data_IF_313954181928
#
_entry.id   IF_313954181928
#
_cell.length_a   1.000
_cell.length_b   1.000
_cell.length_c   1.000
_cell.angle_alpha   90.00
_cell.angle_beta   90.00
_cell.angle_gamma   90.00
#
_symmetry.space_group_name_H-M   'P 1'
#
loop_
_entity.id
_entity.type
_entity.pdbx_description
1 polymer ?
#
# COMPACT_ATOMS: atom_id res chain seq x y z
N UNK A 1 -9.55 13.66 4.86
CA UNK A 1 -9.37 12.68 4.18
C UNK A 1 -8.84 12.55 2.72
N UNK A 2 -7.56 12.53 2.04
CA UNK A 2 -6.63 12.68 0.99
C UNK A 2 -7.54 11.51 -0.12
N UNK A 3 -8.40 11.67 -1.04
CA UNK A 3 -9.15 10.92 -1.82
C UNK A 3 -8.40 10.65 -2.59
N UNK A 4 -7.36 10.81 -3.35
CA UNK A 4 -6.24 10.33 -4.30
C UNK A 4 -5.65 9.72 -3.76
N UNK A 5 -5.30 9.60 -2.46
CA UNK A 5 -4.54 8.39 -1.27
C UNK A 5 -5.56 7.14 -1.16
N UNK A 6 -6.76 7.54 -0.53
CA UNK A 6 -7.44 6.26 -0.85
C UNK A 6 -8.24 5.60 -2.10
N UNK A 7 -8.13 5.92 -3.03
CA UNK A 7 -8.33 5.64 -4.85
C UNK A 7 -7.31 4.32 -4.68
N UNK A 8 -6.13 4.84 -4.88
CA UNK A 8 -5.09 4.44 -5.01
C UNK A 8 -4.96 3.18 -4.27
N UNK A 9 -5.05 2.90 -2.97
CA UNK A 9 -4.99 1.87 -2.19
C UNK A 9 -6.40 0.83 -2.46
N UNK A 10 -7.37 1.75 -2.79
CA UNK A 10 -8.31 0.73 -3.40
C UNK A 10 -8.36 -0.09 -4.54
N UNK A 11 -7.62 1.01 -5.50
CA UNK A 11 -7.07 0.02 -6.56
C UNK A 11 -6.01 -1.29 -6.47
N UNK A 12 -4.97 -0.52 -5.96
CA UNK A 12 -3.91 -1.58 -5.12
C UNK A 12 -4.56 -2.97 -4.84
N UNK A 13 -5.26 -3.10 -3.48
CA UNK A 13 -6.35 -3.95 -2.89
C UNK A 13 -7.14 -5.01 -4.19
N UNK A 14 -7.57 -4.15 -4.93
CA UNK A 14 -8.70 -4.57 -6.03
C UNK A 14 -8.10 -5.40 -7.08
N UNK A 15 -6.96 -4.68 -7.51
CA UNK A 15 -6.03 -5.80 -8.75
C UNK A 15 -5.15 -7.05 -8.03
N UNK A 16 -5.02 -6.45 -6.44
CA UNK A 16 -4.66 -7.95 -6.19
C UNK A 16 -5.23 -9.15 -5.90
N UNK A 17 -6.36 -8.43 -5.49
CA UNK A 17 -7.54 -9.29 -5.67
C UNK A 17 -7.83 -10.10 -7.23
N UNK A 18 -7.99 -9.30 -8.23
CA UNK A 18 -8.14 -9.65 -9.54
C UNK A 18 -6.87 -11.39 -9.68
N UNK A 19 -5.61 -10.58 -9.55
CA UNK A 19 -4.60 -11.42 -9.67
C UNK A 19 -4.15 -12.27 -9.10
N UNK A 20 -4.99 -12.13 -7.77
CA UNK A 20 -4.40 -13.98 -6.43
C UNK A 20 -5.83 -14.80 -6.83
N UNK A 21 -7.02 -14.63 -7.39
CA UNK A 21 -8.00 -15.12 -7.81
C UNK A 21 -7.98 -16.09 -9.04
N UNK A 22 -6.93 -14.97 -9.96
CA UNK A 22 -6.70 -16.04 -11.67
C UNK A 22 -7.90 -15.41 -12.03
N UNK A 23 -8.71 -14.05 -12.07
CA UNK A 23 -9.61 -13.01 -12.76
C UNK A 23 -8.82 -12.59 -14.16
N UNK A 24 -7.62 -11.99 -13.42
CA UNK A 24 -6.61 -11.39 -14.60
C UNK A 24 -5.56 -12.29 -15.01
N UNK A 25 -5.18 -13.31 -15.95
CA UNK A 25 -4.08 -14.10 -15.76
C UNK A 25 -2.47 -13.54 -16.07
N UNK A 26 -2.16 -12.23 -15.79
CA UNK A 26 -1.15 -11.70 -15.59
C UNK A 26 -1.16 -9.99 -15.26
N UNK A 27 0.31 -9.69 -14.74
CA UNK A 27 0.07 -8.43 -14.13
C UNK A 27 -0.01 -7.45 -15.79
N UNK A 28 1.12 -7.83 -16.58
CA UNK A 28 1.09 -7.32 -17.92
C UNK A 28 -0.55 -7.16 -18.97
N UNK A 29 -1.54 -8.28 -18.48
CA UNK A 29 -2.99 -7.82 -18.93
C UNK A 29 -3.54 -7.04 -18.51
N UNK A 30 -3.51 -7.07 -16.89
CA UNK A 30 -3.65 -6.25 -16.48
C UNK A 30 -3.73 -4.66 -16.67
N UNK A 31 -2.37 -4.71 -16.71
CA UNK A 31 -1.81 -2.88 -17.37
C UNK A 31 -2.51 -2.55 -18.65
N UNK A 32 -2.33 -3.76 -19.62
CA UNK A 32 -3.29 -3.44 -20.81
C UNK A 32 -4.28 -3.21 -20.88
N UNK A 33 -5.15 -4.14 -19.71
CA UNK A 33 -6.66 -4.03 -20.03
C UNK A 33 -7.10 -2.18 -18.80
N UNK A 34 -6.59 -1.99 -18.18
CA UNK A 34 -6.14 -0.56 -17.71
C UNK A 34 -5.80 0.51 -18.38
N UNK A 35 -5.36 0.13 -19.59
CA UNK A 35 -4.60 1.23 -19.90
C UNK A 35 -3.15 1.99 -19.53
N UNK A 36 -2.61 1.45 -18.77
CA UNK A 36 -1.48 1.72 -17.96
C UNK A 36 -0.39 1.17 -18.07
N UNK A 37 0.71 1.95 -17.49
CA UNK A 37 2.20 1.60 -17.80
C UNK A 37 2.26 0.43 -16.85
N UNK A 38 3.17 -0.79 -17.05
CA UNK A 38 3.30 -1.54 -15.94
C UNK A 38 4.06 -1.23 -15.09
N UNK A 39 5.56 -0.58 -15.57
CA UNK A 39 5.89 -0.02 -13.53
C UNK A 39 4.89 1.24 -12.93
N UNK A 40 4.13 2.08 -13.52
CA UNK A 40 2.72 2.84 -12.48
C UNK A 40 2.09 1.69 -11.79
N UNK A 41 1.62 0.18 -12.85
CA UNK A 41 0.37 -0.80 -11.93
C UNK A 41 1.40 -1.45 -10.97
N UNK A 42 2.97 -1.50 -10.99
CA UNK A 42 3.94 -2.29 -10.01
C UNK A 42 3.96 -1.09 -8.91
N UNK A 43 3.86 0.04 -9.06
CA UNK A 43 4.16 0.86 -8.03
C UNK A 43 2.79 1.28 -7.19
N UNK A 44 1.63 0.94 -7.44
CA UNK A 44 0.15 0.65 -7.04
C UNK A 44 -0.12 -0.58 -6.33
N UNK A 45 0.55 -1.30 -7.10
CA UNK A 45 0.78 -2.68 -6.14
C UNK A 45 1.40 -3.07 -5.25
N UNK A 46 2.32 -2.44 -4.94
CA UNK A 46 3.35 -2.26 -3.76
C UNK A 46 2.64 -1.87 -2.71
N UNK A 47 1.61 -0.93 -3.21
CA UNK A 47 1.06 -0.24 -1.72
C UNK A 47 0.30 -1.21 -0.80
N UNK A 48 -0.32 -2.45 -1.33
CA UNK A 48 -0.72 -3.58 -0.70
C UNK A 48 -0.03 -3.92 0.26
N UNK A 49 1.79 -3.86 0.27
CA UNK A 49 2.78 -4.49 0.86
C UNK A 49 2.77 -2.75 2.26
N UNK A 50 2.44 -1.97 2.41
CA UNK A 50 2.02 -1.28 3.73
C UNK A 50 1.94 -1.98 5.00
N UNK A 51 2.32 -1.10 6.06
CA UNK A 51 1.93 -1.61 7.40
C UNK A 51 0.20 -1.17 7.36
N UNK A 52 -0.20 -2.32 8.10
CA UNK A 52 -1.42 -2.47 7.90
C UNK A 52 -1.99 -1.06 8.97
N UNK A 53 -1.23 -0.68 9.66
CA UNK A 53 -1.85 1.12 10.81
C UNK A 53 -1.71 1.87 9.87
N UNK A 54 -0.40 2.06 8.99
CA UNK A 54 -0.51 3.09 7.70
C UNK A 54 -1.81 3.34 6.67
N UNK A 55 -2.15 2.16 6.39
CA UNK A 55 -2.95 2.19 5.46
C UNK A 55 -4.49 2.37 6.13
N UNK A 56 -4.85 1.74 7.64
CA UNK A 56 -6.06 2.59 8.51
C UNK A 56 -5.82 3.99 8.74
N UNK A 57 -4.47 4.68 8.89
CA UNK A 57 -4.38 6.06 9.18
C UNK A 57 -4.76 6.85 7.78
N UNK A 58 -4.42 6.25 6.58
CA UNK A 58 -4.89 7.04 5.90
C UNK A 58 -6.44 7.09 5.57
N UNK A 59 -6.96 5.89 5.43
CA UNK A 59 -8.69 5.61 5.35
C UNK A 59 -9.54 6.54 6.78
N UNK A 60 -8.47 6.69 7.59
CA UNK A 60 -9.29 7.45 8.43
C UNK A 60 -9.07 8.72 8.82
N UNK A 61 -7.81 9.25 7.50
CA UNK A 61 -7.82 10.42 7.26
C UNK A 61 -6.68 10.89 8.82
N UNK A 62 -6.54 10.02 9.75
CA UNK A 62 -4.94 10.56 10.31
C UNK A 62 -3.71 10.21 10.10
N UNK A 63 -3.64 10.32 8.92
CA UNK A 63 -2.13 9.92 8.13
C UNK A 63 -1.83 11.94 8.27
N UNK A 64 -0.30 11.92 8.52
CA UNK A 64 0.68 13.06 8.70
C UNK A 64 -0.06 14.18 7.55
N UNK A 65 -0.24 14.92 8.05
CA UNK A 65 -0.57 16.22 6.79
C UNK A 65 0.45 16.30 5.96
N UNK A 66 2.04 15.78 5.79
CA UNK A 66 2.94 16.21 4.82
C UNK A 66 2.68 14.90 3.89
N UNK A 67 1.91 13.85 4.30
CA UNK A 67 2.18 12.48 3.21
C UNK A 67 1.52 12.97 2.00
N UNK A 68 2.35 12.64 1.04
CA UNK A 68 1.44 12.48 -0.77
C UNK A 68 1.17 11.25 -1.19
N UNK A 69 0.38 11.22 -1.92
CA UNK A 69 0.40 10.23 -2.81
C UNK A 69 1.87 10.06 -3.68
N UNK A 70 2.21 11.00 -3.98
CA UNK A 70 3.48 11.28 -4.23
C UNK A 70 4.70 10.12 -3.39
N UNK A 71 4.45 9.91 -2.35
CA UNK A 71 5.78 9.88 -1.26
C UNK A 71 5.13 8.29 -1.05
N UNK A 72 4.02 7.83 -1.13
CA UNK A 72 3.78 6.46 -1.29
C UNK A 72 3.95 5.64 -2.74
N UNK A 73 4.28 6.29 -3.60
CA UNK A 73 4.79 6.02 -4.93
C UNK A 73 6.27 5.98 -4.80
N UNK A 74 7.33 6.40 -4.11
CA UNK A 74 8.32 6.05 -3.77
C UNK A 74 8.96 4.73 -3.88
N UNK A 75 10.01 4.35 -3.68
CA UNK A 75 10.38 2.97 -3.05
C UNK A 75 10.96 3.26 -1.72
N UNK A 76 9.59 2.57 -0.77
CA UNK A 76 9.72 2.34 0.62
C UNK A 76 10.72 0.74 1.19
N UNK A 77 10.99 0.68 2.14
CA UNK A 77 11.73 -0.11 2.92
C UNK A 77 10.91 -1.18 3.03
N UNK A 78 10.91 -2.18 3.22
CA UNK A 78 10.18 -4.07 2.89
C UNK A 78 9.60 -3.56 4.38
N UNK A 79 10.65 -3.62 5.55
CA UNK A 79 10.38 -3.03 7.00
C UNK A 79 9.80 -2.01 7.56
N UNK A 80 8.17 -2.52 7.77
CA UNK A 80 7.31 -1.45 8.20
C UNK A 80 7.52 -1.00 9.45
N UNK A 81 8.77 -1.16 9.67
CA UNK A 81 9.19 0.03 10.99
C UNK A 81 9.98 1.36 10.34
N UNK A 82 11.03 0.96 9.06
CA UNK A 82 11.27 1.70 7.94
C UNK A 82 10.57 2.65 6.96
N UNK A 83 8.74 1.81 6.92
CA UNK A 83 7.95 2.30 6.22
C UNK A 83 7.60 3.14 7.21
N UNK A 84 6.91 3.45 8.06
CA UNK A 84 6.75 4.05 9.35
C UNK A 84 7.38 5.79 9.27
N UNK A 85 8.80 5.10 9.49
CA UNK A 85 9.96 5.96 9.63
C UNK A 85 9.72 7.14 8.35
N UNK A 86 10.11 6.88 7.31
CA UNK A 86 10.29 7.44 5.62
C UNK A 86 8.61 8.07 5.75
N UNK A 87 7.45 7.46 6.24
CA UNK A 87 6.34 8.16 5.89
C UNK A 87 6.04 8.94 6.81
N UNK A 88 6.96 9.84 8.06
CA UNK A 88 6.26 10.46 9.19
C UNK A 88 5.28 10.29 10.03
N UNK A 89 5.19 8.44 10.08
CA UNK A 89 4.52 8.40 11.38
C UNK A 89 5.34 7.55 12.70
N UNK A 90 5.50 8.46 13.46
CA UNK A 90 6.82 8.46 14.54
C UNK A 90 6.05 7.15 15.34
N UNK A 91 7.03 7.44 16.68
CA UNK A 91 6.93 6.16 17.94
C UNK A 91 5.43 5.80 18.09
N UNK A 92 4.24 6.05 17.95
CA UNK A 92 3.37 6.45 18.69
C UNK A 92 2.30 5.15 18.05
N UNK A 93 2.72 4.48 16.63
CA UNK A 93 2.04 3.32 16.39
C UNK A 93 3.17 1.88 16.30
N UNK A 94 4.24 2.37 17.09
CA UNK A 94 4.98 1.49 17.16
C UNK A 94 4.35 -0.12 17.99
N UNK A 95 3.86 1.12 18.90
CA UNK A 95 3.30 0.06 20.49
C UNK A 95 1.73 -1.34 20.13
N UNK A 96 1.30 -1.45 18.55
CA UNK A 96 0.04 -1.52 18.51
C UNK A 96 0.35 -2.77 17.48
N UNK A 97 1.60 -2.49 16.42
CA UNK A 97 1.73 -3.78 15.90
C UNK A 97 2.69 -5.08 15.36
N UNK A 98 3.06 -5.30 16.86
CA UNK A 98 4.32 -6.51 17.00
C UNK A 98 3.84 -7.50 17.34
N UNK A 99 2.33 -7.95 16.65
CA UNK A 99 1.57 -9.12 17.26
C UNK A 99 0.84 -9.88 16.08
N UNK A 100 1.47 -9.81 14.92
CA UNK A 100 0.94 -10.77 13.89
C UNK A 100 2.19 -11.32 12.83
N UNK A 101 2.85 -12.11 13.68
CA UNK A 101 3.50 -13.38 12.96
C UNK A 101 4.52 -14.09 13.59
N UNK A 102 3.29 -14.90 14.74
CA UNK A 102 3.67 -16.31 15.44
C UNK A 102 2.77 -17.48 14.21
N UNK A 103 3.85 -18.01 13.75
CA UNK A 103 3.23 -19.43 12.66
C UNK A 103 2.44 -19.33 11.84
N UNK A 104 2.92 -19.71 10.53
CA UNK A 104 2.90 -21.32 10.15
C UNK A 104 4.00 -22.20 9.55
N UNK A 105 3.98 -22.81 10.51
CA UNK A 105 4.84 -23.91 10.39
C UNK A 105 3.71 -25.15 10.39
#
# INVERSE_FOLDING_TARGET
MDEAMVRALARAHKWRRQLDSGEVASAQDLAKTENIDGSYLARVLRLTLLAPDIIEAILDGRQPKSLSLADLMKTLPVEWSGQREVLGFGVALIDSGQKSCKSIT
#
